data_IF_764670059997
#
_entry.id   IF_764670059997
#
_cell.length_a   1.000
_cell.length_b   1.000
_cell.length_c   1.000
_cell.angle_alpha   90.00
_cell.angle_beta   90.00
_cell.angle_gamma   90.00
#
_symmetry.space_group_name_H-M   'P 1'
#
loop_
_entity.id
_entity.type
_entity.pdbx_description
1 polymer ?
#
# COMPACT_ATOMS: atom_id res chain seq x y z
N UNK A 1 24.12 -12.11 7.31
CA UNK A 1 22.51 -12.68 7.67
C UNK A 1 22.29 -13.90 7.01
N UNK A 2 22.43 -14.94 7.42
CA UNK A 2 22.28 -16.04 6.47
C UNK A 2 20.57 -16.50 6.19
N UNK A 3 20.35 -16.95 5.16
CA UNK A 3 19.05 -16.59 5.14
C UNK A 3 18.46 -18.54 5.75
N UNK A 4 17.32 -18.87 5.91
CA UNK A 4 17.30 -19.68 6.52
C UNK A 4 16.68 -20.55 5.02
N UNK A 5 16.95 -21.64 4.62
CA UNK A 5 16.16 -22.08 3.20
C UNK A 5 15.09 -22.58 3.61
N UNK A 6 13.80 -22.66 3.21
CA UNK A 6 13.01 -23.69 3.60
C UNK A 6 13.02 -24.87 2.62
N UNK A 7 12.56 -25.49 3.09
CA UNK A 7 11.91 -27.55 2.38
C UNK A 7 12.03 -26.81 0.77
N UNK A 8 12.52 -27.36 -0.28
CA UNK A 8 12.20 -27.55 -1.55
C UNK A 8 12.93 -26.45 -2.16
N UNK A 9 13.72 -25.22 -1.58
CA UNK A 9 14.08 -24.01 -2.45
C UNK A 9 13.61 -23.03 -3.03
N UNK A 10 12.22 -23.57 -2.24
CA UNK A 10 11.61 -22.06 -2.51
C UNK A 10 11.64 -20.91 -1.40
N UNK A 11 12.14 -19.21 -1.84
CA UNK A 11 12.07 -18.67 -0.30
C UNK A 11 10.55 -18.37 -0.37
N UNK A 12 9.97 -17.97 0.92
CA UNK A 12 9.00 -17.11 1.52
C UNK A 12 8.87 -16.02 0.61
N UNK A 13 7.60 -16.06 -0.02
CA UNK A 13 6.76 -14.49 -0.85
C UNK A 13 7.42 -13.06 0.12
N UNK A 14 7.41 -13.03 1.09
CA UNK A 14 7.76 -12.20 2.16
C UNK A 14 9.32 -12.12 3.04
N UNK A 15 9.52 -11.09 3.45
CA UNK A 15 10.88 -11.32 3.88
C UNK A 15 10.20 -10.23 5.95
N UNK A 16 11.62 -10.79 6.94
CA UNK A 16 10.62 -10.01 8.06
C UNK A 16 11.84 -8.81 8.49
N UNK A 17 11.13 -7.86 8.52
CA UNK A 17 11.34 -6.56 8.76
C UNK A 17 11.12 -5.67 10.45
N UNK A 18 11.75 -5.03 10.71
CA UNK A 18 11.86 -4.14 11.66
C UNK A 18 11.37 -2.63 11.96
N UNK A 19 10.28 -2.69 12.74
CA UNK A 19 9.98 -1.04 12.62
C UNK A 19 11.00 -0.16 13.19
N UNK A 20 11.96 -0.45 14.17
CA UNK A 20 13.49 0.00 14.68
C UNK A 20 14.36 -1.00 14.16
N UNK A 21 15.04 -0.22 13.83
CA UNK A 21 16.54 -0.57 13.18
C UNK A 21 17.26 -1.42 13.82
N UNK A 22 17.91 -3.07 13.60
CA UNK A 22 18.47 -3.47 14.05
C UNK A 22 20.06 -2.76 14.54
N UNK A 23 20.43 -1.94 13.56
CA UNK A 23 21.47 -1.83 13.70
C UNK A 23 21.77 -0.43 14.82
N UNK A 24 20.51 0.40 15.22
CA UNK A 24 20.17 1.39 15.85
C UNK A 24 19.68 0.95 17.19
N UNK A 25 19.08 -0.50 17.12
CA UNK A 25 18.53 -1.05 18.27
C UNK A 25 18.72 -2.48 18.40
N UNK A 26 19.88 -2.99 18.40
CA UNK A 26 20.13 -4.18 18.77
C UNK A 26 19.82 -5.46 19.94
N UNK A 27 19.46 -4.63 20.84
CA UNK A 27 17.94 -5.21 21.81
C UNK A 27 16.66 -4.98 21.95
N UNK A 28 16.52 -4.59 20.64
CA UNK A 28 14.94 -4.39 20.23
C UNK A 28 14.54 -5.90 18.87
N UNK A 29 15.99 -6.17 18.49
CA UNK A 29 15.80 -7.13 17.02
C UNK A 29 14.63 -8.54 17.32
N UNK A 30 14.71 -9.00 18.69
CA UNK A 30 13.94 -10.19 18.98
C UNK A 30 12.40 -9.62 19.66
N UNK A 31 12.14 -8.88 20.01
CA UNK A 31 10.87 -7.91 20.61
C UNK A 31 9.60 -7.79 19.04
N UNK A 32 9.05 -9.03 19.35
CA UNK A 32 7.66 -9.04 18.69
C UNK A 32 7.05 -7.92 17.97
N UNK A 33 6.65 -7.10 18.60
CA UNK A 33 5.85 -6.17 18.27
C UNK A 33 6.90 -5.50 17.22
N UNK A 34 8.57 -5.08 17.10
CA UNK A 34 8.98 -4.79 16.69
C UNK A 34 9.63 -5.43 15.20
N UNK A 35 8.83 -6.61 14.95
CA UNK A 35 8.43 -7.31 13.92
C UNK A 35 7.78 -7.27 13.01
N UNK A 36 7.69 -7.59 11.60
CA UNK A 36 6.54 -7.43 10.50
C UNK A 36 7.00 -8.53 9.21
N UNK A 37 5.99 -8.72 9.11
CA UNK A 37 5.84 -9.30 7.44
C UNK A 37 6.09 -8.47 6.34
N UNK A 38 7.52 -8.20 5.77
CA UNK A 38 7.41 -7.31 4.28
C UNK A 38 7.26 -7.79 2.95
N UNK A 39 7.08 -7.40 1.82
CA UNK A 39 7.03 -7.36 0.51
C UNK A 39 8.56 -7.73 0.47
N UNK A 40 9.28 -8.36 -0.60
CA UNK A 40 10.64 -8.34 -0.99
C UNK A 40 10.78 -6.97 -1.67
N UNK A 41 9.44 -6.30 -2.21
CA UNK A 41 10.08 -5.21 -2.88
C UNK A 41 10.37 -5.32 -4.52
N UNK A 42 11.20 -4.18 -4.75
CA UNK A 42 11.65 -4.75 -6.03
C UNK A 42 13.05 -5.30 -6.06
N UNK A 43 13.50 -5.68 -4.95
CA UNK A 43 14.87 -6.79 -5.11
C UNK A 43 14.87 -7.71 -6.04
N UNK A 44 13.97 -8.55 -6.26
CA UNK A 44 13.84 -9.95 -7.42
C UNK A 44 13.76 -9.77 -9.01
N UNK A 45 14.07 -8.90 -9.61
CA UNK A 45 14.09 -9.21 -10.60
C UNK A 45 13.61 -8.32 -11.98
N UNK A 46 12.99 -7.21 -11.12
CA UNK A 46 12.36 -5.81 -12.48
C UNK A 46 13.72 -4.56 -12.09
N UNK A 47 15.36 -4.86 -12.65
CA UNK A 47 15.47 -3.93 -12.79
C UNK A 47 15.56 -3.82 -14.43
N UNK A 48 14.88 -3.45 -15.42
CA UNK A 48 14.26 -3.18 -16.43
C UNK A 48 14.31 -1.75 -16.68
N UNK A 49 15.85 -1.59 -17.21
CA UNK A 49 16.09 -0.57 -17.43
C UNK A 49 16.09 0.98 -16.51
N UNK A 50 17.38 1.04 -15.80
CA UNK A 50 17.57 2.61 -15.22
C UNK A 50 16.61 2.79 -14.35
N UNK A 51 17.37 2.94 -12.99
CA UNK A 51 17.04 4.06 -12.25
C UNK A 51 15.40 3.78 -11.71
N UNK A 52 15.06 2.80 -11.09
CA UNK A 52 14.17 2.71 -10.40
C UNK A 52 14.34 2.69 -9.09
N UNK A 53 13.86 3.77 -8.28
CA UNK A 53 13.63 4.21 -6.87
C UNK A 53 13.45 3.08 -6.29
N UNK A 54 13.68 2.65 -4.82
CA UNK A 54 13.60 2.21 -4.03
C UNK A 54 12.28 2.09 -3.31
N UNK A 55 11.16 1.46 -2.86
CA UNK A 55 10.06 1.95 -2.01
C UNK A 55 10.01 1.34 -1.23
N UNK A 56 8.70 1.34 -0.10
CA UNK A 56 8.75 0.59 0.76
C UNK A 56 9.92 0.42 1.78
N UNK A 57 9.82 -0.78 2.73
CA UNK A 57 10.62 -1.55 3.98
C UNK A 57 12.24 -1.29 2.93
N UNK A 58 12.36 -1.59 1.62
CA UNK A 58 13.78 -1.53 0.69
C UNK A 58 13.96 -0.20 0.50
N UNK A 59 13.37 1.03 0.31
CA UNK A 59 13.73 2.74 0.57
C UNK A 59 14.42 2.62 1.81
N UNK A 60 13.94 2.42 3.09
CA UNK A 60 13.89 2.78 4.37
C UNK A 60 14.97 1.48 5.13
N UNK A 61 14.74 0.23 4.57
CA UNK A 61 16.58 -0.05 5.11
C UNK A 61 17.50 0.19 4.30
N UNK A 62 17.27 0.41 3.34
CA UNK A 62 18.82 0.96 2.31
C UNK A 62 19.24 2.63 3.03
N UNK A 63 18.03 3.17 3.76
CA UNK A 63 18.60 4.20 4.54
C UNK A 63 18.70 4.40 5.88
N UNK A 64 18.77 3.31 6.58
CA UNK A 64 18.71 3.09 7.91
C UNK A 64 17.74 3.30 9.07
N UNK A 65 16.69 4.16 8.11
CA UNK A 65 15.13 4.35 8.97
C UNK A 65 14.41 3.68 9.73
N UNK A 66 13.76 4.28 10.37
CA UNK A 66 12.61 3.99 11.53
C UNK A 66 11.27 3.88 11.33
N UNK A 67 10.66 3.52 11.89
CA UNK A 67 9.01 3.53 11.40
C UNK A 67 8.60 3.84 12.99
N UNK A 68 7.79 5.20 13.28
CA UNK A 68 7.42 5.43 14.39
C UNK A 68 5.96 5.93 14.77
N UNK A 69 5.52 6.05 13.50
CA UNK A 69 3.96 6.27 13.25
C UNK A 69 2.88 5.79 13.17
N UNK A 70 3.33 4.11 13.17
CA UNK A 70 2.37 3.70 13.33
C UNK A 70 2.78 2.37 13.85
N UNK A 71 1.51 1.77 14.58
CA UNK A 71 1.74 0.01 14.71
C UNK A 71 0.56 -0.88 13.83
N UNK A 72 1.24 -2.09 13.39
CA UNK A 72 0.54 -3.18 12.38
C UNK A 72 -0.66 -3.52 13.20
N UNK A 73 -0.63 -3.50 14.35
CA UNK A 73 -1.67 -4.00 15.40
C UNK A 73 -2.23 -3.54 15.98
N UNK A 74 -2.74 -1.85 15.58
CA UNK A 74 -2.87 -1.09 17.00
C UNK A 74 -3.43 -0.36 15.69
N UNK A 75 -2.90 0.25 14.73
CA UNK A 75 -3.14 1.61 14.11
C UNK A 75 -4.61 1.05 12.61
N UNK A 76 -5.20 2.04 12.75
CA UNK A 76 -6.15 1.90 11.30
C UNK A 76 -5.91 2.87 10.56
N UNK A 77 -5.04 2.47 9.59
CA UNK A 77 -4.19 3.10 8.36
C UNK A 77 -5.15 3.55 7.15
N UNK A 78 -6.36 2.77 7.59
CA UNK A 78 -7.00 3.16 6.10
C UNK A 78 -7.54 4.44 6.54
N UNK A 79 -8.37 4.47 7.67
CA UNK A 79 -8.59 5.94 8.34
C UNK A 79 -7.96 6.86 8.40
N UNK A 80 -6.73 6.74 8.25
CA UNK A 80 -5.62 8.19 8.56
C UNK A 80 -4.74 8.36 7.32
N UNK A 81 -5.16 7.64 6.08
CA UNK A 81 -4.88 7.81 4.33
C UNK A 81 -5.27 7.86 3.96
N UNK A 82 -5.40 9.55 3.04
CA UNK A 82 -6.55 9.94 1.84
C UNK A 82 -5.47 9.73 0.57
N UNK A 83 -6.17 9.87 -0.52
CA UNK A 83 -5.52 9.72 -1.69
C UNK A 83 -6.24 10.98 -2.70
N UNK A 84 -4.92 11.43 -3.54
CA UNK A 84 -5.41 12.91 -4.57
C UNK A 84 -6.16 12.36 -5.35
N UNK A 85 -6.05 13.61 -6.31
CA UNK A 85 -6.67 12.96 -8.26
C UNK A 85 -5.31 12.05 -9.07
N UNK A 86 -3.81 13.08 -8.40
CA UNK A 86 -2.95 12.81 -9.27
C UNK A 86 -2.46 11.30 -8.57
N UNK A 87 -2.69 10.47 -7.95
CA UNK A 87 -2.56 9.33 -7.35
C UNK A 87 -2.06 9.59 -5.72
N UNK A 88 -1.43 10.16 -5.85
CA UNK A 88 -0.97 10.52 -4.31
C UNK A 88 -1.23 10.64 -3.17
N UNK A 89 -0.36 9.67 -2.09
CA UNK A 89 -1.21 9.24 -0.84
C UNK A 89 -0.18 10.25 0.23
N UNK A 90 -1.53 10.72 0.66
CA UNK A 90 -1.45 11.81 2.65
C UNK A 90 -1.89 10.98 3.44
N UNK A 91 -1.48 12.41 4.22
CA UNK A 91 -2.12 11.76 5.53
C UNK A 91 -2.31 12.97 6.45
N UNK A 92 -3.29 12.96 7.50
CA UNK A 92 -3.14 14.58 7.91
C UNK A 92 -2.30 14.96 9.17
N UNK A 93 -2.03 13.53 9.80
CA UNK A 93 -1.11 13.54 10.65
C UNK A 93 0.10 13.33 10.15
N UNK A 94 0.94 14.50 10.43
CA UNK A 94 2.59 14.68 10.07
C UNK A 94 3.32 14.06 10.52
N UNK A 95 3.65 13.02 10.77
CA UNK A 95 4.83 12.16 11.60
C UNK A 95 4.05 11.16 10.24
N UNK A 96 2.77 10.40 9.84
CA UNK A 96 2.55 9.65 9.06
C UNK A 96 2.95 10.22 7.82
N UNK A 97 2.51 11.22 7.65
CA UNK A 97 2.73 11.77 6.19
C UNK A 97 4.36 11.63 5.77
N UNK A 98 5.56 12.34 6.71
CA UNK A 98 5.72 12.20 6.81
C UNK A 98 7.34 10.64 6.64
N UNK A 99 7.03 9.75 6.87
CA UNK A 99 7.18 8.55 7.03
C UNK A 99 6.73 7.82 5.46
N UNK A 100 5.36 8.26 4.95
CA UNK A 100 4.76 7.98 3.76
C UNK A 100 6.02 8.28 2.85
N UNK A 101 6.04 10.03 2.38
CA UNK A 101 6.64 10.19 1.79
C UNK A 101 8.83 10.28 1.63
N UNK A 102 8.84 10.23 3.27
CA UNK A 102 10.58 10.00 3.12
C UNK A 102 11.18 8.93 4.04
N UNK A 103 10.65 8.26 4.25
CA UNK A 103 11.27 7.05 4.87
C UNK A 103 10.83 5.44 4.05
N UNK A 104 9.65 5.56 3.17
CA UNK A 104 8.41 5.01 2.95
C UNK A 104 8.98 4.87 1.10
N UNK A 105 8.94 6.28 1.02
CA UNK A 105 8.85 6.67 -0.74
C UNK A 105 8.02 6.19 -1.19
N UNK A 106 6.48 5.97 -0.99
CA UNK A 106 5.19 5.56 -1.32
C UNK A 106 4.95 6.37 -2.31
N UNK A 107 5.51 7.60 -2.60
CA UNK A 107 4.92 8.81 -3.60
C UNK A 107 5.92 8.65 -5.02
N UNK A 108 6.52 7.45 -4.72
CA UNK A 108 7.32 7.49 -6.13
C UNK A 108 6.54 7.67 -7.45
N UNK A 109 7.04 7.98 -8.59
CA UNK A 109 6.61 8.80 -9.77
C UNK A 109 5.44 7.75 -10.56
N UNK A 110 6.44 6.04 -10.42
CA UNK A 110 5.56 4.58 -10.85
C UNK A 110 4.36 4.54 -9.75
N UNK A 111 4.87 4.16 -8.34
CA UNK A 111 3.40 4.27 -7.77
C UNK A 111 2.46 5.00 -7.82
N UNK A 112 2.99 6.59 -7.97
CA UNK A 112 1.60 7.33 -8.17
C UNK A 112 0.86 7.20 -9.39
N UNK A 113 1.32 7.26 -10.24
CA UNK A 113 1.15 7.29 -11.83
C UNK A 113 0.01 5.48 -11.88
N UNK A 114 0.53 4.70 -11.30
CA UNK A 114 -0.58 3.41 -11.39
C UNK A 114 -1.75 3.89 -10.72
N UNK A 115 -1.69 4.30 -9.72
CA UNK A 115 -2.84 5.02 -8.85
C UNK A 115 -3.42 5.91 -8.95
N UNK A 116 -3.07 6.93 -9.94
CA UNK A 116 -4.01 7.89 -11.11
C UNK A 116 -4.93 6.77 -11.60
N UNK A 117 -4.18 6.12 -12.45
CA UNK A 117 -3.90 5.40 -13.29
C UNK A 117 -5.67 3.85 -13.50
N UNK A 118 -5.59 3.65 -12.13
CA UNK A 118 -6.82 3.16 -11.36
C UNK A 118 -8.04 4.13 -10.95
N UNK A 119 -7.24 4.87 -10.15
CA UNK A 119 -8.89 5.82 -10.01
C UNK A 119 -9.20 6.67 -11.08
N UNK A 120 -8.53 6.97 -12.25
CA UNK A 120 -9.43 7.01 -13.84
C UNK A 120 -10.11 6.29 -14.28
N UNK A 121 -9.66 4.35 -14.42
CA UNK A 121 -10.74 3.87 -14.52
C UNK A 121 -11.67 3.74 -14.40
N UNK A 122 -11.55 3.81 -12.53
CA UNK A 122 -13.07 3.30 -11.79
C UNK A 122 -14.15 4.64 -12.54
N UNK A 123 -13.50 5.81 -12.18
CA UNK A 123 -13.88 7.20 -12.71
C UNK A 123 -14.46 7.13 -14.05
N UNK A 124 -14.13 6.71 -14.92
CA UNK A 124 -14.05 6.43 -16.08
C UNK A 124 -15.37 5.47 -16.52
N UNK A 125 -15.98 3.86 -15.86
CA UNK A 125 -16.30 2.93 -15.99
C UNK A 125 -17.98 3.74 -15.22
N UNK A 126 -17.50 4.65 -13.96
CA UNK A 126 -18.77 5.22 -13.23
C UNK A 126 -19.31 6.08 -14.33
N UNK A 127 -18.42 7.02 -15.24
CA UNK A 127 -19.28 7.68 -16.20
C UNK A 127 -20.14 7.10 -17.07
N UNK A 128 -19.47 5.85 -17.81
CA UNK A 128 -19.82 4.79 -18.79
C UNK A 128 -21.53 4.42 -18.28
N UNK A 129 -21.51 4.26 -17.07
CA UNK A 129 -22.54 3.65 -16.33
C UNK A 129 -23.90 4.76 -15.97
N UNK A 130 -22.81 5.95 -15.84
CA UNK A 130 -24.21 7.17 -15.39
C UNK A 130 -25.08 7.40 -16.64
N UNK A 131 -24.30 7.88 -17.62
CA UNK A 131 -24.72 7.80 -19.55
C UNK A 131 -26.09 7.01 -19.89
N UNK A 132 -26.16 6.02 -19.31
CA UNK A 132 -27.10 4.76 -18.74
C UNK A 132 -28.03 5.35 -18.22
N UNK A 133 -27.82 6.27 -17.53
CA UNK A 133 -28.63 6.40 -15.85
C UNK A 133 -28.64 5.15 -14.82
N UNK A 134 -27.68 4.36 -15.03
CA UNK A 134 -27.55 3.06 -14.23
C UNK A 134 -26.53 3.40 -12.99
N UNK A 135 -25.72 4.23 -12.28
CA UNK A 135 -25.03 4.73 -11.35
C UNK A 135 -26.33 5.18 -10.11
N UNK A 136 -26.58 4.14 -9.79
CA UNK A 136 -27.39 4.10 -8.43
C UNK A 136 -26.15 3.78 -6.66
N UNK A 137 -26.70 4.26 -5.69
CA UNK A 137 -26.16 3.75 -4.59
C UNK A 137 -26.11 2.45 -4.46
N UNK A 138 -26.49 1.96 -5.11
CA UNK A 138 -26.89 0.19 -5.10
C UNK A 138 -25.14 -0.21 -5.94
N UNK A 139 -25.17 0.64 -7.03
CA UNK A 139 -23.71 -0.32 -8.21
C UNK A 139 -22.59 0.01 -7.20
N UNK A 140 -22.41 1.69 -6.76
CA UNK A 140 -21.21 1.99 -6.12
C UNK A 140 -21.07 0.96 -4.83
N UNK A 141 -22.46 0.69 -4.19
CA UNK A 141 -21.80 -0.47 -2.61
C UNK A 141 -21.30 -2.04 -2.95
N UNK A 142 -21.97 -2.49 -4.86
CA UNK A 142 -21.36 -3.48 -5.04
C UNK A 142 -19.73 -3.27 -5.55
N UNK A 143 -20.06 -2.35 -6.26
CA UNK A 143 -18.75 -1.98 -6.31
C UNK A 143 -17.10 -1.55 -5.22
N UNK A 144 -17.88 -1.03 -4.00
CA UNK A 144 -16.78 -1.34 -3.05
C UNK A 144 -17.02 -2.99 -2.10
N UNK A 145 -17.78 -3.22 -2.22
CA UNK A 145 -17.43 -5.00 -2.00
C UNK A 145 -17.11 -5.93 -2.66
N UNK A 146 -17.01 -5.33 -4.54
CA UNK A 146 -16.11 -6.36 -4.79
C UNK A 146 -14.67 -5.88 -5.14
N UNK A 147 -14.08 -4.81 -4.57
CA UNK A 147 -12.61 -4.72 -4.17
C UNK A 147 -12.33 -4.98 -2.70
N UNK A 148 -13.08 -4.63 -2.05
CA UNK A 148 -12.95 -5.36 -0.52
C UNK A 148 -13.31 -7.30 -0.57
N UNK A 149 -13.17 -7.54 -1.75
CA UNK A 149 -13.42 -9.30 -1.82
C UNK A 149 -12.24 -9.55 -2.28
N UNK A 150 -11.38 -10.54 -1.59
CA UNK A 150 -9.98 -11.54 -2.35
C UNK A 150 -10.81 -12.50 -3.92
N UNK A 151 -9.86 -11.87 -4.65
CA UNK A 151 -9.66 -13.14 -5.92
C UNK A 151 -9.74 -14.55 -5.23
N UNK A 152 -9.98 -15.42 -6.26
CA UNK A 152 -9.64 -17.20 -6.35
C UNK A 152 -8.18 -17.67 -5.83
N UNK A 153 -7.65 -16.57 -6.17
CA UNK A 153 -6.19 -17.05 -5.32
C UNK A 153 -6.06 -16.84 -3.45
N UNK A 154 -7.36 -15.62 -3.59
CA UNK A 154 -6.99 -14.78 -2.06
C UNK A 154 -6.30 -14.16 -1.77
N UNK A 155 -5.93 -13.14 -3.20
CA UNK A 155 -5.45 -11.88 -3.31
C UNK A 155 -6.47 -10.69 -3.45
N UNK A 156 -5.96 -9.40 -2.77
CA UNK A 156 -6.77 -8.39 -2.92
C UNK A 156 -6.37 -8.02 -4.45
N UNK A 157 -7.10 -7.24 -5.13
CA UNK A 157 -6.99 -6.16 -6.17
C UNK A 157 -6.23 -5.31 -5.89
N UNK A 158 -4.98 -5.06 -6.68
CA UNK A 158 -3.99 -3.79 -6.65
C UNK A 158 -4.85 -2.51 -6.46
N UNK A 159 -4.23 -1.69 -5.38
CA UNK A 159 -4.40 -0.62 -4.55
C UNK A 159 -6.02 -0.53 -4.05
N UNK A 160 -6.66 -1.79 -3.72
CA UNK A 160 -7.89 -1.59 -3.37
C UNK A 160 -8.35 -0.71 -2.41
N UNK A 161 -7.67 -0.21 -1.51
CA UNK A 161 -7.96 1.20 -0.53
C UNK A 161 -7.99 2.22 -1.29
N UNK A 162 -7.32 2.59 -2.37
CA UNK A 162 -7.90 3.95 -3.32
C UNK A 162 -9.22 3.63 -3.70
N UNK A 163 -8.95 2.59 -4.33
CA UNK A 163 -10.56 2.36 -5.22
C UNK A 163 -11.93 2.42 -4.18
N UNK A 164 -11.59 1.36 -2.84
CA UNK A 164 -12.40 1.82 -2.09
C UNK A 164 -12.71 3.26 -1.48
N UNK A 165 -11.74 4.18 -1.23
CA UNK A 165 -12.00 5.37 -0.58
C UNK A 165 -12.44 6.06 -1.85
N UNK A 166 -12.28 5.96 -2.76
CA UNK A 166 -12.67 6.67 -4.20
C UNK A 166 -14.14 6.64 -4.07
N UNK A 167 -14.58 5.55 -3.77
CA UNK A 167 -16.02 4.85 -4.18
C UNK A 167 -16.68 5.36 -3.15
N UNK A 168 -16.18 5.45 -1.94
CA UNK A 168 -17.09 5.78 -0.45
C UNK A 168 -17.23 6.97 -0.46
N UNK A 169 -16.15 8.23 -1.18
CA UNK A 169 -16.23 9.52 -1.21
C UNK A 169 -17.39 9.91 -2.16
N UNK A 170 -17.79 8.79 -3.40
CA UNK A 170 -18.97 8.97 -4.02
C UNK A 170 -20.41 8.58 -3.78
N UNK A 171 -20.14 7.40 -2.57
CA UNK A 171 -21.20 7.04 -2.15
C UNK A 171 -21.76 8.04 -1.09
N UNK A 172 -21.11 9.03 -0.63
CA UNK A 172 -21.55 10.54 -0.32
C UNK A 172 -22.58 11.18 -0.86
N UNK A 173 -22.17 11.19 -1.84
CA UNK A 173 -23.15 12.13 -2.61
C UNK A 173 -24.41 11.66 -2.99
N UNK A 174 -24.38 10.38 -2.50
CA UNK A 174 -26.30 10.11 -2.68
C UNK A 174 -26.82 10.33 -1.32
N UNK A 175 -26.07 10.78 -0.34
CA UNK A 175 -26.70 10.89 1.13
C UNK A 175 -27.30 12.70 0.83
#
# INVERSE_FOLDING_TARGET
MCRIPEVGGKYPGMKIEHFKSQSKYPSEQLVYKNLFGACWGNVQGRLTNGSQSQTCDTFRSSNNEDITSFSLLTTNLEAEIRYLRDGTMQSKRADLDHELNKILNLNDQSLRSRREGLRDAISNRLRQLNTKGKVTEKVIRTLIESYKSRDATGNFKEFYPLAVYYLENKLRQYK
#
